data_IF_457601885170
#
_entry.id   IF_457601885170
#
_cell.length_a   1.000
_cell.length_b   1.000
_cell.length_c   1.000
_cell.angle_alpha   90.00
_cell.angle_beta   90.00
_cell.angle_gamma   90.00
#
_symmetry.space_group_name_H-M   'P 1'
#
loop_
_entity.id
_entity.type
_entity.pdbx_description
1 polymer ?
#
# COMPACT_ATOMS: atom_id res chain seq x y z
N UNK A 1 11.47 4.42 19.20
CA UNK A 1 11.50 2.98 18.59
C UNK A 1 10.22 3.07 17.81
N UNK A 2 10.24 2.56 16.45
CA UNK A 2 9.05 2.84 15.53
C UNK A 2 9.51 1.56 14.43
N UNK A 3 8.76 1.26 13.55
CA UNK A 3 9.13 0.31 12.82
C UNK A 3 9.83 0.46 11.69
N UNK A 4 10.67 -0.32 11.12
CA UNK A 4 11.34 -0.33 10.22
C UNK A 4 10.93 -1.26 8.95
N UNK A 5 10.74 -0.32 7.73
CA UNK A 5 9.88 -1.09 6.45
C UNK A 5 10.68 -1.40 5.77
N UNK A 6 11.95 -0.35 5.59
CA UNK A 6 13.25 -0.46 4.50
C UNK A 6 14.25 -0.30 5.28
N UNK A 7 15.24 -1.29 4.48
CA UNK A 7 16.78 -0.90 5.19
C UNK A 7 17.29 0.24 4.59
N UNK A 8 18.87 0.21 5.00
CA UNK A 8 19.89 1.37 4.35
C UNK A 8 20.00 1.09 2.98
N UNK A 9 19.83 0.40 2.11
CA UNK A 9 19.90 -0.37 0.95
C UNK A 9 18.49 -0.34 0.48
N UNK A 10 17.37 0.39 0.28
CA UNK A 10 16.26 0.00 -0.06
C UNK A 10 15.45 -0.62 0.16
N UNK A 11 15.98 -2.42 0.50
CA UNK A 11 14.56 -3.14 0.96
C UNK A 11 14.08 -3.58 1.43
N UNK A 12 12.90 -3.89 1.26
CA UNK A 12 11.93 -4.68 2.23
C UNK A 12 12.31 -4.99 3.31
N UNK A 13 12.16 -4.75 4.36
CA UNK A 13 12.15 -5.80 5.42
C UNK A 13 10.49 -6.15 6.55
N UNK A 14 9.52 -5.92 5.43
CA UNK A 14 8.51 -6.37 5.53
C UNK A 14 7.67 -6.78 4.42
N UNK A 15 7.71 -7.61 3.79
CA UNK A 15 6.97 -7.54 2.74
C UNK A 15 5.40 -7.71 2.79
N UNK A 16 5.14 -8.25 3.64
CA UNK A 16 3.54 -8.06 3.80
C UNK A 16 3.16 -6.31 3.96
N UNK A 17 3.42 -5.79 4.24
CA UNK A 17 3.28 -4.48 4.66
C UNK A 17 3.79 -3.77 3.00
N UNK A 18 4.92 -4.03 2.68
CA UNK A 18 5.47 -3.35 1.58
C UNK A 18 6.53 -3.91 0.93
N UNK A 19 6.48 -4.44 -0.44
CA UNK A 19 7.24 -5.27 -1.26
C UNK A 19 8.60 -3.82 -1.28
N UNK A 20 9.37 -4.59 -1.80
CA UNK A 20 10.87 -3.96 -2.77
C UNK A 20 10.31 -2.82 -3.37
N UNK A 21 11.01 -1.56 -3.80
CA UNK A 21 10.77 -0.45 -4.35
C UNK A 21 10.37 -1.13 -5.97
N UNK A 22 10.00 -0.22 -6.24
CA UNK A 22 9.99 -0.54 -7.87
C UNK A 22 10.20 1.19 -8.43
N UNK A 23 11.85 0.59 -9.15
CA UNK A 23 12.05 2.12 -9.74
C UNK A 23 11.88 2.89 -11.21
N UNK A 24 10.92 3.55 -11.26
CA UNK A 24 10.40 4.46 -12.43
C UNK A 24 11.55 5.07 -13.48
N UNK A 25 12.03 5.49 -12.85
CA UNK A 25 12.91 6.54 -13.77
C UNK A 25 14.33 6.60 -12.64
N UNK A 26 15.16 7.64 -13.14
CA UNK A 26 16.30 8.26 -12.03
C UNK A 26 15.80 8.60 -11.37
N UNK A 27 14.83 9.24 -11.27
CA UNK A 27 14.28 9.96 -9.94
C UNK A 27 13.09 9.63 -9.49
N UNK A 28 12.45 8.73 -9.73
CA UNK A 28 11.10 8.17 -9.29
C UNK A 28 11.06 6.69 -8.52
N UNK A 29 11.03 6.49 -7.25
CA UNK A 29 10.65 4.78 -6.47
C UNK A 29 9.03 5.12 -5.99
N UNK A 30 8.92 3.98 -6.35
CA UNK A 30 7.70 3.83 -5.27
C UNK A 30 6.82 2.26 -5.08
N UNK A 31 6.43 2.00 -4.20
CA UNK A 31 5.50 0.98 -4.59
C UNK A 31 4.30 0.94 -3.41
N UNK A 32 3.52 0.19 -3.72
CA UNK A 32 1.88 -0.23 -2.86
C UNK A 32 2.09 -0.91 -1.65
N UNK A 33 1.63 -0.10 -0.89
CA UNK A 33 1.55 -0.45 0.71
C UNK A 33 0.50 -1.20 1.03
N UNK A 34 0.36 -2.20 2.32
CA UNK A 34 -0.61 -2.53 3.01
C UNK A 34 -0.96 -1.27 3.52
N UNK A 35 -2.59 -1.42 4.52
CA UNK A 35 -2.51 -0.58 5.31
C UNK A 35 -2.55 -1.05 7.07
N UNK A 36 -2.14 -0.45 7.72
CA UNK A 36 -1.84 -1.31 9.07
C UNK A 36 -1.88 0.00 9.87
N UNK A 37 -2.22 -0.59 11.08
CA UNK A 37 -2.32 0.35 12.75
C UNK A 37 -1.16 -0.33 13.74
N UNK A 38 -0.61 0.88 14.74
CA UNK A 38 -0.11 0.05 15.87
C UNK A 38 -1.48 0.02 17.19
N UNK A 39 -1.52 -0.80 17.83
CA UNK A 39 -2.65 -0.82 18.45
C UNK A 39 -2.93 0.52 19.24
N UNK A 40 -1.76 0.96 20.06
CA UNK A 40 -1.62 1.87 20.72
C UNK A 40 -1.45 3.34 20.00
N UNK A 41 -1.51 3.17 19.21
CA UNK A 41 -1.60 4.57 18.36
C UNK A 41 -2.22 4.79 17.29
N UNK A 42 -2.74 5.95 17.52
CA UNK A 42 -3.94 7.11 16.85
C UNK A 42 -3.52 7.12 15.38
N UNK A 43 -2.50 6.94 15.40
CA UNK A 43 -1.96 8.15 13.82
C UNK A 43 -0.57 7.28 13.43
N UNK A 44 -0.04 7.10 12.43
CA UNK A 44 1.00 6.49 11.99
C UNK A 44 1.81 8.08 10.95
N UNK A 45 2.66 7.89 11.20
CA UNK A 45 3.70 8.98 10.34
C UNK A 45 4.85 8.12 9.78
N UNK A 46 5.13 8.49 8.30
CA UNK A 46 6.44 7.88 7.64
C UNK A 46 7.67 8.45 7.36
N UNK A 47 8.38 8.26 7.91
CA UNK A 47 9.97 8.81 8.05
C UNK A 47 11.39 8.22 7.10
N UNK A 48 10.88 9.08 5.73
CA UNK A 48 11.97 8.33 4.64
C UNK A 48 13.17 9.23 4.87
N UNK A 49 14.76 8.39 4.29
CA UNK A 49 15.89 8.72 4.08
C UNK A 49 16.24 8.57 2.66
N UNK A 50 16.90 9.68 1.65
CA UNK A 50 16.84 9.33 0.48
C UNK A 50 17.98 9.93 0.46
N UNK A 51 18.45 8.64 -0.76
CA UNK A 51 20.08 8.96 -1.26
C UNK A 51 19.91 9.35 -2.74
N UNK A 52 21.13 10.31 -2.84
CA UNK A 52 21.02 10.76 -4.61
C UNK A 52 22.52 9.92 -4.87
N UNK A 53 22.79 9.14 -6.16
CA UNK A 53 23.96 8.92 -6.51
C UNK A 53 24.11 9.79 -7.96
N UNK A 54 25.50 9.57 -8.03
CA UNK A 54 25.50 10.35 -9.83
C UNK A 54 25.83 9.23 -10.61
N UNK A 55 25.24 9.28 -11.69
CA UNK A 55 25.10 8.52 -12.77
C UNK A 55 26.62 8.29 -13.41
N UNK A 56 27.05 9.60 -13.93
CA UNK A 56 28.50 9.19 -14.57
C UNK A 56 29.46 8.65 -13.42
N UNK A 57 29.47 8.88 -12.13
CA UNK A 57 30.49 7.98 -11.22
C UNK A 57 30.60 6.85 -11.52
N UNK A 58 29.01 6.32 -11.69
CA UNK A 58 29.09 4.84 -11.76
C UNK A 58 28.68 4.10 -13.49
N UNK A 59 29.61 4.43 -14.19
CA UNK A 59 29.34 4.06 -15.33
C UNK A 59 28.48 4.22 -16.03
N UNK A 60 27.67 5.18 -15.16
CA UNK A 60 26.49 5.44 -16.80
C UNK A 60 24.90 4.81 -16.47
N UNK A 61 25.28 4.23 -15.14
CA UNK A 61 23.97 3.79 -14.96
C UNK A 61 23.99 3.54 -13.01
N UNK A 62 22.54 3.95 -12.55
CA UNK A 62 22.43 3.85 -11.00
C UNK A 62 21.94 2.08 -11.12
N UNK A 63 22.55 1.41 -9.47
CA UNK A 63 21.81 0.34 -9.44
C UNK A 63 20.62 0.38 -8.35
N UNK A 64 19.54 0.28 -9.60
CA UNK A 64 18.33 0.55 -9.05
C UNK A 64 17.37 -0.61 -7.56
N UNK A 65 18.23 -1.85 -7.91
CA UNK A 65 17.05 -2.90 -7.20
C UNK A 65 18.52 -3.70 -6.64
N UNK A 66 18.85 -3.20 -5.73
CA UNK A 66 19.78 -4.24 -4.76
C UNK A 66 19.42 -5.70 -4.27
N UNK A 67 18.01 -5.76 -4.07
CA UNK A 67 17.44 -6.58 -3.20
C UNK A 67 17.05 -7.83 -3.86
N UNK A 68 17.25 -8.21 -5.33
CA UNK A 68 17.17 -9.16 -6.37
C UNK A 68 18.46 -10.25 -6.36
N UNK A 69 19.19 -10.20 -5.01
CA UNK A 69 20.50 -11.36 -5.08
C UNK A 69 20.54 -12.21 -4.23
N UNK A 70 19.35 -12.76 -3.65
CA UNK A 70 19.76 -13.73 -2.43
C UNK A 70 18.32 -14.66 -2.78
N UNK A 71 16.88 -14.07 -3.14
CA UNK A 71 15.69 -14.61 -2.57
C UNK A 71 15.01 -14.78 -3.74
N UNK A 72 15.18 -14.87 -4.61
CA UNK A 72 14.29 -15.54 -5.86
C UNK A 72 14.32 -16.44 -6.38
N UNK A 73 13.75 -17.46 -4.83
CA UNK A 73 13.63 -18.86 -5.02
C UNK A 73 12.60 -18.97 -4.18
N UNK A 74 11.65 -18.46 -4.26
CA UNK A 74 10.12 -18.80 -3.38
C UNK A 74 9.29 -18.07 -3.08
N UNK A 75 8.52 -17.13 -3.51
CA UNK A 75 7.12 -17.50 -3.55
C UNK A 75 6.43 -16.30 -4.55
N UNK A 76 6.32 -16.68 -5.95
CA UNK A 76 5.43 -16.13 -6.65
C UNK A 76 4.30 -17.15 -6.12
N UNK A 77 3.89 -16.58 -4.96
CA UNK A 77 2.23 -16.43 -4.34
C UNK A 77 1.26 -15.59 -5.70
N UNK A 78 0.80 -15.87 -7.03
CA UNK A 78 -0.17 -15.22 -7.06
C UNK A 78 -1.03 -14.39 -6.17
N UNK A 79 -0.73 -13.03 -6.03
CA UNK A 79 -1.53 -12.48 -5.11
C UNK A 79 -3.19 -12.58 -6.15
N UNK A 80 -4.11 -13.28 -5.11
CA UNK A 80 -5.18 -13.85 -5.80
C UNK A 80 -5.97 -12.30 -5.20
N UNK A 81 -6.18 -11.59 -6.14
CA UNK A 81 -7.17 -10.65 -6.10
C UNK A 81 -8.50 -11.25 -6.13
N UNK A 82 -8.82 -11.39 -4.98
CA UNK A 82 -10.28 -11.27 -4.31
C UNK A 82 -10.96 -10.53 -4.84
N UNK A 83 -11.43 -10.50 -5.83
CA UNK A 83 -12.36 -9.73 -6.97
C UNK A 83 -13.37 -9.46 -5.41
N UNK A 84 -13.80 -8.74 -4.82
CA UNK A 84 -15.31 -8.51 -4.19
C UNK A 84 -15.97 -7.65 -5.01
N UNK A 85 -16.71 -8.78 -5.89
CA UNK A 85 -17.92 -8.63 -7.04
C UNK A 85 -18.94 -7.82 -5.53
N UNK A 86 -19.44 -6.79 -5.85
CA UNK A 86 -20.83 -6.94 -4.88
C UNK A 86 -21.66 -7.84 -5.49
N UNK A 87 -22.07 -9.28 -5.01
CA UNK A 87 -23.08 -9.59 -5.57
C UNK A 87 -24.72 -9.51 -4.85
N UNK A 88 -24.85 -8.87 -5.92
CA UNK A 88 -26.61 -8.25 -6.21
C UNK A 88 -27.22 -9.45 -6.04
N UNK A 89 -27.98 -9.68 -4.44
CA UNK A 89 -28.85 -10.84 -4.35
C UNK A 89 -30.01 -9.81 -3.75
N UNK A 90 -30.70 -9.83 -4.51
CA UNK A 90 -32.31 -9.46 -4.25
C UNK A 90 -33.32 -9.93 -3.14
N UNK A 91 -33.94 -9.55 -2.22
CA UNK A 91 -35.14 -9.02 -1.61
C UNK A 91 -34.96 -9.27 0.11
N UNK A 92 -35.50 -7.71 0.15
CA UNK A 92 -36.47 -7.84 1.39
C UNK A 92 -37.27 -6.47 1.39
N UNK A 93 -38.24 -7.42 1.72
CA UNK A 93 -39.60 -7.09 1.35
C UNK A 93 -39.94 -5.64 2.37
N UNK A 94 -40.30 -4.37 2.15
CA UNK A 94 -41.73 -3.75 2.61
C UNK A 94 -41.52 -3.89 4.22
N UNK A 95 -41.67 -2.69 4.65
CA UNK A 95 -42.10 -1.67 5.63
C UNK A 95 -41.76 -0.40 5.56
N UNK A 96 -42.12 0.34 4.79
CA UNK A 96 -42.42 1.76 4.93
C UNK A 96 -43.25 2.40 5.38
N UNK A 97 -44.02 2.48 6.58
CA UNK A 97 -44.77 3.27 7.49
C UNK A 97 -44.58 4.79 7.65
N UNK A 98 -45.17 5.62 7.05
CA UNK A 98 -45.40 6.93 7.15
C UNK A 98 -45.52 7.29 8.94
N UNK A 99 -44.53 7.84 9.00
CA UNK A 99 -45.14 9.04 9.65
C UNK A 99 -45.24 10.46 9.13
N UNK A 100 -46.33 10.39 8.54
CA UNK A 100 -47.25 11.51 8.60
C UNK A 100 -47.81 12.49 9.52
N UNK A 101 -47.04 13.61 9.29
CA UNK A 101 -47.46 15.07 10.52
C UNK A 101 -47.67 15.94 9.99
N UNK A 102 -49.00 16.01 9.32
CA UNK A 102 -49.93 16.94 8.96
C UNK A 102 -49.55 18.53 8.70
N UNK A 103 -49.91 18.74 7.22
CA UNK A 103 -50.44 20.13 6.69
C UNK A 103 -50.10 21.42 7.54
N UNK A 104 -49.76 22.18 6.58
CA UNK A 104 -49.70 23.99 6.40
C UNK A 104 -51.14 24.72 7.18
N UNK A 105 -50.49 25.96 7.06
CA UNK A 105 -51.16 27.51 7.24
C UNK A 105 -50.78 28.79 7.68
N UNK A 106 -50.58 29.64 7.76
CA UNK A 106 -50.19 30.75 6.38
C UNK A 106 -49.44 31.32 6.03
#
# INVERSE_FOLDING_TARGET
MGQQLLDANGCTQDHFLLNNLNYLDDMSAGQEAQVFKFADRQTIFFGCQIRLELKEELGGSCQRNPCLGSDDAGNSHPVESHNRQPESSSRRHEKRSAFQNHYSTS
#
